data_IF_419621871369
#
_entry.id   IF_419621871369
#
_cell.length_a   1.000
_cell.length_b   1.000
_cell.length_c   1.000
_cell.angle_alpha   90.00
_cell.angle_beta   90.00
_cell.angle_gamma   90.00
#
_symmetry.space_group_name_H-M   'P 1'
#
loop_
_entity.id
_entity.type
_entity.pdbx_description
1 polymer ?
#
# COMPACT_ATOMS: atom_id res chain seq x y z
N UNK A 1 39.65 30.49 -28.54
CA UNK A 1 39.51 29.52 -27.78
C UNK A 1 39.13 29.48 -26.69
N UNK A 2 37.98 29.61 -25.89
CA UNK A 2 37.88 30.12 -24.19
C UNK A 2 37.77 28.54 -23.89
N UNK A 3 38.83 28.16 -23.19
CA UNK A 3 38.21 27.47 -21.95
C UNK A 3 37.67 27.20 -20.42
N UNK A 4 36.62 27.35 -20.26
CA UNK A 4 36.20 28.06 -19.23
C UNK A 4 36.33 26.79 -18.21
N UNK A 5 36.86 26.93 -17.04
CA UNK A 5 37.61 26.09 -16.26
C UNK A 5 36.88 25.89 -14.92
N UNK A 6 35.50 24.51 -14.90
CA UNK A 6 35.01 24.15 -14.18
C UNK A 6 35.29 24.27 -13.04
N UNK A 7 35.09 25.11 -11.85
CA UNK A 7 35.30 24.64 -10.02
C UNK A 7 34.03 23.61 -10.00
N UNK A 8 34.72 21.89 -10.10
CA UNK A 8 34.23 21.01 -9.08
C UNK A 8 34.90 21.37 -7.70
N UNK A 9 33.22 21.61 -6.30
CA UNK A 9 33.90 21.55 -5.45
C UNK A 9 32.67 20.24 -4.91
N UNK A 10 33.66 19.30 -5.08
CA UNK A 10 33.42 17.92 -3.98
C UNK A 10 34.74 17.88 -3.36
N UNK A 11 34.50 17.63 -1.90
CA UNK A 11 34.61 17.22 -0.64
C UNK A 11 36.19 17.25 -0.04
N UNK A 12 36.56 17.80 0.93
CA UNK A 12 37.49 17.32 1.67
C UNK A 12 37.33 18.10 3.50
N UNK A 13 36.73 17.19 4.19
CA UNK A 13 36.77 15.72 4.66
C UNK A 13 38.27 15.92 5.26
N UNK A 14 38.57 16.67 6.85
CA UNK A 14 39.08 15.98 7.70
C UNK A 14 40.06 17.03 7.57
N UNK A 15 40.14 18.44 8.47
CA UNK A 15 41.49 18.67 9.60
C UNK A 15 41.29 18.55 10.37
N UNK A 16 42.09 17.96 11.06
CA UNK A 16 42.00 17.66 12.45
C UNK A 16 43.40 17.55 12.89
N UNK A 17 43.47 18.29 14.22
CA UNK A 17 44.92 18.29 15.06
C UNK A 17 46.18 18.92 14.24
N UNK A 18 46.51 20.01 14.69
CA UNK A 18 47.50 20.20 15.75
C UNK A 18 47.47 21.74 16.75
N UNK A 19 47.67 21.02 17.41
CA UNK A 19 48.04 21.65 18.79
C UNK A 19 48.30 23.38 19.14
N UNK A 20 47.29 24.13 19.80
CA UNK A 20 48.13 24.51 20.99
C UNK A 20 46.82 24.37 22.24
N UNK A 21 46.58 23.93 23.87
CA UNK A 21 46.31 24.56 24.41
C UNK A 21 44.66 24.51 24.92
N UNK A 22 43.92 23.06 24.82
CA UNK A 22 43.02 22.69 25.14
C UNK A 22 42.38 23.49 26.44
N UNK A 23 41.75 24.90 26.94
CA UNK A 23 41.44 24.82 28.34
C UNK A 23 39.76 24.41 28.52
N UNK A 24 39.32 23.79 29.59
CA UNK A 24 38.41 23.20 29.76
C UNK A 24 37.14 23.98 30.00
N UNK A 25 37.37 25.14 29.20
CA UNK A 25 35.71 25.90 29.08
C UNK A 25 35.63 25.96 28.06
N UNK A 26 36.31 25.33 26.63
CA UNK A 26 35.11 25.49 25.26
C UNK A 26 34.28 24.44 25.38
N UNK A 27 33.12 24.46 26.22
CA UNK A 27 31.65 24.58 25.85
C UNK A 27 31.07 25.51 24.70
N UNK A 28 31.27 24.73 23.81
CA UNK A 28 30.62 25.78 22.34
C UNK A 28 29.55 26.43 22.50
N UNK A 29 29.64 27.22 23.51
CA UNK A 29 27.98 28.10 23.21
C UNK A 29 27.99 28.42 21.80
N UNK A 30 27.26 27.31 20.44
CA UNK A 30 26.04 27.74 19.56
C UNK A 30 25.39 29.19 19.85
N UNK A 31 25.69 30.29 19.81
CA UNK A 31 24.40 31.44 19.76
C UNK A 31 23.30 30.62 19.40
N UNK A 32 22.14 30.76 20.10
CA UNK A 32 21.03 30.57 19.69
C UNK A 32 20.80 31.29 18.16
N UNK A 33 20.22 30.59 17.21
CA UNK A 33 19.85 30.96 16.05
C UNK A 33 18.26 31.90 15.99
N UNK A 34 18.60 32.91 15.28
CA UNK A 34 17.70 33.93 15.22
C UNK A 34 15.93 33.28 14.36
N UNK A 35 15.19 33.58 14.94
CA UNK A 35 13.80 32.60 14.29
C UNK A 35 13.65 32.88 12.98
N UNK A 36 14.41 33.67 12.65
CA UNK A 36 14.47 34.19 10.90
C UNK A 36 15.30 33.08 10.07
N UNK A 37 16.60 32.85 10.99
CA UNK A 37 17.90 31.85 10.79
C UNK A 37 16.86 29.88 10.52
N UNK A 38 16.50 30.21 11.90
CA UNK A 38 16.02 28.65 11.55
C UNK A 38 14.87 28.26 10.76
N UNK A 39 13.84 29.36 10.64
CA UNK A 39 12.96 28.95 9.23
C UNK A 39 13.43 29.12 7.88
N UNK A 40 14.20 29.73 7.84
CA UNK A 40 15.21 29.59 6.34
C UNK A 40 16.16 28.38 6.44
N UNK A 41 16.60 27.74 7.32
CA UNK A 41 17.11 26.43 7.27
C UNK A 41 15.41 25.07 7.34
N UNK A 42 14.36 25.53 7.98
CA UNK A 42 13.44 24.70 8.06
C UNK A 42 13.17 24.45 6.42
N UNK A 43 13.20 25.96 5.61
CA UNK A 43 12.26 25.82 4.16
C UNK A 43 13.64 24.87 3.40
N UNK A 44 15.04 25.47 3.53
CA UNK A 44 15.93 24.47 2.66
C UNK A 44 15.67 23.11 2.74
N UNK A 45 15.58 22.56 4.00
CA UNK A 45 15.00 20.71 4.40
C UNK A 45 14.28 20.62 3.50
N UNK A 46 12.92 21.43 3.52
CA UNK A 46 11.81 20.98 2.96
C UNK A 46 12.22 20.73 1.19
N UNK A 47 12.44 21.88 0.84
CA UNK A 47 12.73 22.04 -0.45
C UNK A 47 13.66 20.57 -0.98
N UNK A 48 14.87 20.11 -0.11
CA UNK A 48 15.45 19.39 -0.18
C UNK A 48 14.88 18.10 0.09
N UNK A 49 13.81 17.80 0.91
CA UNK A 49 12.82 16.70 1.21
C UNK A 49 12.51 16.94 -0.35
N UNK A 50 11.29 17.57 -0.60
CA UNK A 50 10.59 17.28 -1.94
C UNK A 50 11.67 17.26 -3.09
N UNK A 51 12.67 17.97 -3.23
CA UNK A 51 13.33 16.94 -4.18
C UNK A 51 13.67 15.69 -4.50
N UNK A 52 14.39 15.50 -3.16
CA UNK A 52 14.29 13.62 -2.84
C UNK A 52 13.31 12.67 -3.18
N UNK A 53 11.95 13.27 -2.63
CA UNK A 53 10.97 12.96 -3.43
C UNK A 53 10.49 13.06 -4.66
N UNK A 54 10.95 13.99 -5.64
CA UNK A 54 10.97 13.90 -6.87
C UNK A 54 11.31 13.37 -7.65
N UNK A 55 13.19 12.74 -7.60
CA UNK A 55 14.01 12.22 -7.81
C UNK A 55 13.54 10.51 -7.61
N UNK A 56 13.03 10.12 -6.27
CA UNK A 56 12.78 8.97 -6.87
C UNK A 56 11.72 8.27 -6.86
N UNK A 57 10.49 8.90 -7.26
CA UNK A 57 9.18 9.53 -8.43
C UNK A 57 9.67 8.77 -9.76
N UNK A 58 10.74 9.74 -9.75
CA UNK A 58 11.35 9.99 -11.36
C UNK A 58 11.85 8.29 -11.32
N UNK A 59 13.09 8.28 -10.84
CA UNK A 59 13.77 6.96 -10.96
C UNK A 59 12.66 5.44 -10.62
N UNK A 60 11.66 5.57 -10.52
CA UNK A 60 10.96 4.99 -10.46
C UNK A 60 9.66 4.16 -11.89
N UNK A 61 9.70 5.95 -12.07
CA UNK A 61 8.80 5.82 -13.60
C UNK A 61 9.87 5.49 -14.73
N UNK A 62 10.94 5.80 -14.53
CA UNK A 62 12.39 5.28 -15.34
C UNK A 62 12.22 3.94 -15.82
N UNK A 63 12.55 3.07 -14.17
CA UNK A 63 12.55 1.54 -13.99
C UNK A 63 10.84 1.12 -14.53
N UNK A 64 10.24 1.77 -14.92
CA UNK A 64 8.65 1.42 -15.08
C UNK A 64 9.02 0.98 -16.91
N UNK A 65 9.54 2.12 -17.26
CA UNK A 65 9.99 2.66 -18.94
C UNK A 65 10.62 1.75 -19.28
N UNK A 66 11.72 1.52 -18.78
CA UNK A 66 12.71 0.72 -19.12
C UNK A 66 12.20 -1.17 -19.08
N UNK A 67 11.25 -1.69 -18.36
CA UNK A 67 10.62 -2.68 -18.48
C UNK A 67 10.14 -3.21 -19.30
N UNK A 68 9.33 -2.08 -20.06
CA UNK A 68 8.29 -2.40 -21.25
C UNK A 68 9.31 -2.01 -22.72
N UNK A 69 10.33 -2.13 -23.04
CA UNK A 69 11.44 -2.00 -24.22
C UNK A 69 10.88 -1.21 -25.15
N UNK A 70 9.73 -0.21 -24.82
CA UNK A 70 9.47 0.65 -25.97
C UNK A 70 10.11 1.36 -25.78
N UNK A 71 11.49 2.18 -26.91
CA UNK A 71 12.29 2.97 -26.48
C UNK A 71 11.34 4.31 -27.77
N UNK A 72 9.84 4.15 -27.73
CA UNK A 72 9.46 5.40 -28.18
C UNK A 72 9.25 6.22 -27.07
N UNK A 73 8.91 7.66 -27.52
CA UNK A 73 8.55 8.90 -27.21
C UNK A 73 6.92 8.45 -26.46
N UNK A 74 6.73 7.87 -25.51
CA UNK A 74 5.32 7.68 -24.71
C UNK A 74 4.91 8.54 -23.94
N UNK A 75 3.73 9.16 -23.82
CA UNK A 75 3.86 10.20 -22.91
C UNK A 75 3.37 9.67 -21.09
N UNK A 76 3.99 10.10 -20.44
CA UNK A 76 3.73 9.31 -19.21
C UNK A 76 2.20 8.98 -18.47
N UNK A 77 1.08 9.51 -19.34
CA UNK A 77 -0.18 9.18 -19.28
C UNK A 77 -0.46 7.80 -19.90
N UNK A 78 -0.19 7.86 -21.29
CA UNK A 78 -0.39 6.74 -22.00
C UNK A 78 0.30 5.61 -21.26
N UNK A 79 1.70 5.70 -21.07
CA UNK A 79 2.69 4.42 -20.15
C UNK A 79 2.17 4.00 -19.20
N UNK A 80 1.37 4.92 -18.28
CA UNK A 80 0.43 4.56 -17.06
C UNK A 80 -0.59 3.75 -17.61
N UNK A 81 -1.27 4.34 -18.20
CA UNK A 81 -2.56 3.69 -19.03
C UNK A 81 -2.07 1.62 -19.53
N UNK A 82 -0.83 2.04 -20.24
CA UNK A 82 -0.70 0.77 -21.27
C UNK A 82 -0.49 -0.23 -19.88
N UNK A 83 0.69 0.48 -18.69
CA UNK A 83 0.99 -0.12 -17.58
C UNK A 83 -0.38 -0.92 -16.54
N UNK A 84 -1.58 -0.68 -16.77
CA UNK A 84 -2.46 -0.50 -15.76
C UNK A 84 -3.35 -2.26 -16.64
N UNK A 85 -3.58 -1.42 -18.40
CA UNK A 85 -3.93 -2.50 -18.59
C UNK A 85 -3.24 -3.78 -18.91
N UNK A 86 -2.06 -3.60 -19.31
CA UNK A 86 -0.77 -5.19 -19.17
C UNK A 86 -1.05 -5.90 -17.65
N UNK A 87 -1.18 -5.60 -16.61
CA UNK A 87 -1.20 -5.98 -15.16
C UNK A 87 -2.73 -6.22 -15.28
N UNK A 88 -3.59 -6.08 -15.46
CA UNK A 88 -5.07 -5.93 -15.85
C UNK A 88 -4.92 -7.39 -16.37
N UNK A 89 -4.66 -7.44 -17.87
CA UNK A 89 -4.39 -9.04 -18.31
C UNK A 89 -3.49 -9.84 -18.25
N UNK A 90 -2.26 -9.61 -17.21
CA UNK A 90 -1.12 -10.80 -16.43
C UNK A 90 -2.21 -11.50 -15.46
N UNK A 91 -3.20 -10.51 -14.58
CA UNK A 91 -4.03 -11.29 -13.83
C UNK A 91 -5.26 -12.35 -14.32
N UNK A 92 -5.64 -11.52 -15.32
CA UNK A 92 -6.82 -12.24 -16.02
C UNK A 92 -6.41 -13.94 -16.69
N UNK A 93 -5.08 -13.83 -16.85
CA UNK A 93 -4.76 -15.17 -17.81
C UNK A 93 -3.97 -15.86 -16.23
N UNK A 94 -3.44 -15.20 -15.35
CA UNK A 94 -3.22 -15.89 -14.10
C UNK A 94 -4.03 -16.88 -13.75
N UNK A 95 -5.18 -16.37 -13.51
CA UNK A 95 -7.01 -17.18 -13.09
C UNK A 95 -7.20 -17.80 -14.81
N UNK A 96 -6.79 -17.68 -15.68
CA UNK A 96 -7.55 -18.64 -16.30
C UNK A 96 -6.61 -20.24 -16.44
N UNK A 97 -4.98 -19.80 -16.02
CA UNK A 97 -4.21 -21.04 -15.74
C UNK A 97 -4.65 -21.83 -14.78
N UNK A 98 -4.90 -21.25 -13.37
CA UNK A 98 -5.17 -22.02 -12.44
C UNK A 98 -6.61 -22.76 -12.19
N UNK A 99 -7.58 -22.50 -12.89
CA UNK A 99 -8.41 -22.79 -13.44
C UNK A 99 -8.73 -24.08 -14.24
N UNK A 100 -7.66 -24.21 -15.31
CA UNK A 100 -7.33 -25.27 -16.59
C UNK A 100 -6.64 -26.05 -15.50
N UNK A 101 -6.12 -25.84 -14.46
CA UNK A 101 -5.08 -27.25 -13.52
C UNK A 101 -6.28 -28.05 -12.87
N UNK A 102 -7.61 -27.49 -12.16
CA UNK A 102 -8.57 -28.16 -11.55
C UNK A 102 -9.62 -29.08 -12.18
N UNK A 103 -10.01 -29.08 -13.44
CA UNK A 103 -10.95 -29.42 -14.42
C UNK A 103 -10.71 -30.12 -15.59
N UNK A 104 -10.04 -31.82 -15.44
CA UNK A 104 -9.98 -32.61 -16.36
C UNK A 104 -11.49 -32.69 -15.92
N UNK A 105 -13.08 -32.11 -16.52
CA UNK A 105 -13.46 -32.46 -17.51
C UNK A 105 -14.66 -31.46 -17.57
N UNK A 106 -14.99 -32.16 -19.45
CA UNK A 106 -15.80 -31.48 -20.12
C UNK A 106 -15.69 -30.28 -21.29
N UNK A 107 -16.10 -30.43 -21.98
CA UNK A 107 -15.90 -29.60 -23.41
C UNK A 107 -17.90 -29.22 -23.69
N UNK A 108 -18.12 -28.08 -24.31
CA UNK A 108 -18.97 -27.82 -25.58
C UNK A 108 -19.43 -26.53 -24.90
N UNK A 109 -19.70 -25.37 -25.04
CA UNK A 109 -20.24 -24.62 -26.29
C UNK A 109 -19.85 -23.25 -26.60
N UNK A 110 -19.78 -22.56 -27.46
CA UNK A 110 -19.44 -21.57 -28.39
C UNK A 110 -20.59 -20.80 -28.37
N UNK A 111 -20.35 -19.14 -27.96
CA UNK A 111 -21.40 -18.26 -28.57
C UNK A 111 -22.45 -17.76 -27.58
N UNK A 112 -21.67 -16.40 -26.95
CA UNK A 112 -22.54 -14.95 -26.97
C UNK A 112 -21.52 -13.73 -26.91
N UNK A 113 -21.14 -13.22 -27.90
CA UNK A 113 -20.57 -11.88 -27.68
C UNK A 113 -21.74 -10.52 -27.80
N UNK A 114 -22.67 -10.21 -26.89
CA UNK A 114 -22.84 -8.99 -26.36
C UNK A 114 -23.55 -8.86 -24.99
N UNK A 115 -23.39 -7.65 -24.62
CA UNK A 115 -24.23 -7.16 -23.36
C UNK A 115 -23.19 -7.52 -22.20
N UNK A 116 -22.25 -6.53 -22.04
CA UNK A 116 -22.64 -6.29 -20.04
C UNK A 116 -21.31 -5.26 -20.05
N UNK A 117 -21.94 -4.14 -20.93
CA UNK A 117 -21.68 -2.55 -20.12
C UNK A 117 -22.19 -2.41 -18.40
N UNK A 118 -21.96 -3.35 -17.67
CA UNK A 118 -22.20 -3.30 -15.99
C UNK A 118 -21.40 -4.31 -15.10
N UNK A 119 -21.03 -3.70 -14.25
CA UNK A 119 -20.46 -4.33 -13.20
C UNK A 119 -18.45 -4.84 -13.76
N UNK A 120 -18.00 -4.26 -13.47
CA UNK A 120 -16.47 -5.09 -13.07
C UNK A 120 -16.55 -5.74 -11.95
N UNK A 121 -17.19 -7.61 -12.27
CA UNK A 121 -17.59 -8.29 -11.34
C UNK A 121 -16.04 -9.47 -11.31
N UNK A 122 -15.08 -8.75 -10.78
CA UNK A 122 -14.27 -10.15 -10.93
C UNK A 122 -14.72 -11.09 -9.86
N UNK A 123 -14.87 -12.13 -11.17
CA UNK A 123 -15.57 -13.75 -10.20
C UNK A 123 -14.07 -14.33 -9.68
N UNK A 124 -14.05 -14.48 -8.54
CA UNK A 124 -13.10 -15.15 -7.65
C UNK A 124 -11.54 -14.56 -7.88
N UNK A 125 -11.39 -13.92 -6.40
CA UNK A 125 -9.87 -13.44 -5.57
C UNK A 125 -9.10 -12.65 -5.94
N UNK A 126 -9.21 -11.39 -6.30
CA UNK A 126 -8.06 -10.58 -6.07
C UNK A 126 -7.31 -10.62 -5.26
N UNK A 127 -6.45 -11.36 -5.10
CA UNK A 127 -5.17 -11.79 -4.45
C UNK A 127 -4.77 -10.84 -3.97
N UNK A 128 -4.17 -9.87 -4.06
CA UNK A 128 -3.93 -8.63 -3.62
C UNK A 128 -4.97 -7.58 -2.55
N UNK A 129 -4.31 -6.90 -1.73
CA UNK A 129 -5.05 -5.53 -1.23
C UNK A 129 -5.55 -4.68 -2.46
N UNK A 130 -6.70 -4.88 -1.80
CA UNK A 130 -7.39 -3.32 -2.32
C UNK A 130 -6.96 -2.09 -2.22
N UNK A 131 -6.97 -0.86 -2.82
CA UNK A 131 -6.52 0.38 -2.21
C UNK A 131 -7.43 0.84 -1.47
N UNK A 132 -8.75 0.43 -1.56
CA UNK A 132 -9.94 0.75 -0.67
C UNK A 132 -9.98 -0.18 0.55
N UNK A 133 -10.18 0.93 1.73
CA UNK A 133 -10.86 0.12 2.88
C UNK A 133 -11.79 -0.42 2.85
N UNK A 134 -12.28 -1.57 2.29
CA UNK A 134 -13.85 -2.68 2.16
C UNK A 134 -13.85 -4.08 2.49
N UNK A 135 -14.80 -3.82 2.76
CA UNK A 135 -15.14 -5.67 3.38
C UNK A 135 -16.43 -5.48 2.75
N UNK A 136 -16.25 -7.43 2.20
CA UNK A 136 -17.05 -7.64 1.48
C UNK A 136 -17.81 -9.05 2.37
N UNK A 137 -19.03 -9.84 2.39
CA UNK A 137 -19.59 -11.13 3.12
C UNK A 137 -19.85 -11.76 1.85
N UNK A 138 -19.74 -12.77 1.39
CA UNK A 138 -20.37 -13.79 0.49
C UNK A 138 -20.86 -15.23 1.14
N UNK A 139 -22.24 -15.57 0.65
CA UNK A 139 -22.68 -17.55 1.53
C UNK A 139 -21.55 -17.80 -0.03
N UNK A 140 -21.03 -18.96 0.26
CA UNK A 140 -20.19 -20.01 -0.41
C UNK A 140 -20.54 -21.56 0.31
N UNK A 141 -21.31 -22.32 -0.62
CA UNK A 141 -21.85 -23.34 -0.21
C UNK A 141 -22.43 -22.99 1.79
N UNK A 142 -21.88 -23.83 2.28
CA UNK A 142 -22.24 -23.78 4.27
C UNK A 142 -21.51 -22.68 5.22
N UNK A 143 -20.84 -22.12 4.41
CA UNK A 143 -19.72 -21.39 4.82
C UNK A 143 -19.50 -19.31 4.50
N UNK A 144 -19.84 -18.64 5.38
CA UNK A 144 -19.69 -17.43 5.01
C UNK A 144 -18.16 -16.99 4.59
N UNK A 145 -18.01 -16.65 3.78
CA UNK A 145 -16.18 -16.15 3.25
C UNK A 145 -16.26 -14.35 3.37
N UNK A 146 -15.49 -13.82 4.67
CA UNK A 146 -15.70 -12.59 4.31
C UNK A 146 -14.52 -12.18 3.78
N UNK A 147 -14.26 -11.06 3.12
CA UNK A 147 -13.12 -10.80 2.49
C UNK A 147 -13.15 -9.24 3.08
N UNK A 148 -11.58 -9.22 3.66
CA UNK A 148 -11.35 -7.56 4.19
C UNK A 148 -10.48 -7.08 3.40
N UNK A 149 -10.11 -5.96 3.22
CA UNK A 149 -9.08 -4.83 2.56
C UNK A 149 -8.84 -3.95 3.73
N UNK A 150 -7.46 -3.99 3.86
CA UNK A 150 -7.40 -2.45 5.18
C UNK A 150 -5.79 -1.79 5.26
N UNK A 151 -5.85 -0.93 5.48
CA UNK A 151 -4.65 -0.52 5.67
C UNK A 151 -3.81 -1.52 6.96
N UNK A 152 -2.44 -1.92 7.22
CA UNK A 152 -1.55 -2.74 8.00
C UNK A 152 -1.43 -2.00 9.44
N UNK A 153 -2.30 -2.26 10.28
CA UNK A 153 -2.30 -1.41 11.87
C UNK A 153 -1.88 -2.45 12.62
N UNK A 154 -1.05 -2.02 13.36
CA UNK A 154 -1.06 -2.60 14.80
C UNK A 154 -2.44 -3.03 15.33
N UNK A 155 -2.62 -4.66 16.15
CA UNK A 155 -3.95 -4.86 16.65
C UNK A 155 -4.84 -5.24 15.55
N UNK A 156 -4.89 -5.06 14.23
CA UNK A 156 -6.01 -5.60 13.33
C UNK A 156 -6.26 -7.02 13.57
N UNK A 157 -5.37 -7.93 13.32
CA UNK A 157 -5.89 -9.19 13.87
C UNK A 157 -5.84 -9.32 14.95
N UNK A 158 -6.07 -8.75 16.19
CA UNK A 158 -7.04 -9.03 18.04
C UNK A 158 -8.28 -8.88 17.44
N UNK A 159 -8.31 -7.68 16.69
CA UNK A 159 -9.72 -7.04 16.51
C UNK A 159 -10.35 -8.06 15.53
N UNK A 160 -9.94 -8.92 14.69
CA UNK A 160 -11.27 -9.61 13.94
C UNK A 160 -11.06 -10.96 14.84
N UNK A 161 -9.96 -10.58 15.65
CA UNK A 161 -10.12 -12.38 16.43
C UNK A 161 -11.14 -11.95 17.25
N UNK A 162 -11.22 -10.64 17.68
CA UNK A 162 -12.57 -10.02 18.76
C UNK A 162 -13.84 -10.43 18.01
N UNK A 163 -14.02 -9.84 17.14
CA UNK A 163 -14.98 -9.82 15.78
C UNK A 163 -15.25 -11.26 15.38
N UNK A 164 -14.79 -11.86 15.88
CA UNK A 164 -15.16 -13.62 15.17
C UNK A 164 -15.37 -14.14 16.57
N UNK A 165 -14.60 -13.69 18.10
CA UNK A 165 -15.22 -14.05 18.99
C UNK A 165 -16.63 -14.03 19.55
N UNK A 166 -17.01 -13.16 19.14
CA UNK A 166 -18.73 -12.32 19.08
C UNK A 166 -19.79 -12.95 18.42
N UNK A 167 -19.27 -13.55 17.41
CA UNK A 167 -20.71 -14.32 16.54
C UNK A 167 -20.24 -15.98 16.71
N UNK A 168 -19.67 -16.02 18.09
CA UNK A 168 -19.99 -17.33 17.96
C UNK A 168 -19.40 -18.55 16.99
N UNK A 169 -18.39 -18.16 15.51
CA UNK A 169 -18.76 -18.98 14.48
C UNK A 169 -16.94 -19.50 14.97
N UNK A 170 -16.94 -20.72 14.07
CA UNK A 170 -15.30 -21.28 13.60
C UNK A 170 -15.18 -20.81 12.37
N UNK A 171 -14.08 -20.30 12.59
CA UNK A 171 -13.07 -19.93 11.54
C UNK A 171 -12.40 -21.34 11.01
N UNK A 172 -13.07 -21.63 9.47
CA UNK A 172 -12.40 -22.83 8.63
C UNK A 172 -11.11 -22.57 7.92
N UNK A 173 -10.87 -21.56 8.03
CA UNK A 173 -9.74 -21.20 6.29
C UNK A 173 -10.09 -20.04 6.74
N UNK A 174 -8.80 -19.51 6.66
CA UNK A 174 -7.60 -18.12 6.75
C UNK A 174 -7.02 -18.02 5.38
N UNK A 175 -6.89 -16.96 4.82
CA UNK A 175 -6.02 -16.31 3.96
C UNK A 175 -5.49 -14.88 4.09
N UNK A 176 -3.90 -14.60 4.25
CA UNK A 176 -3.85 -13.40 4.25
C UNK A 176 -2.86 -13.36 3.18
N UNK A 177 -2.58 -11.53 2.67
CA UNK A 177 -1.33 -10.76 1.78
C UNK A 177 -1.31 -9.10 2.63
N UNK A 178 0.14 -9.91 2.48
CA UNK A 178 0.18 -7.83 3.00
C UNK A 178 1.37 -7.18 1.66
N UNK A 179 0.82 -6.38 1.15
CA UNK A 179 1.55 -5.34 -0.02
C UNK A 179 0.93 -3.82 0.46
N UNK A 180 2.71 -3.29 0.70
CA UNK A 180 2.74 -1.92 0.55
C UNK A 180 2.15 -1.24 1.71
N UNK A 181 1.95 -1.77 2.57
CA UNK A 181 0.98 -0.86 3.94
C UNK A 181 -0.26 -1.34 4.10
N UNK A 182 -0.89 -2.37 3.02
CA UNK A 182 -1.80 -2.77 3.16
C UNK A 182 -2.31 -4.15 3.45
N UNK A 183 -3.47 -4.62 3.52
CA UNK A 183 -3.54 -6.33 4.22
C UNK A 183 -4.84 -6.57 3.95
N UNK A 184 -5.19 -7.60 2.95
CA UNK A 184 -6.12 -8.34 2.45
C UNK A 184 -6.28 -9.16 3.64
N UNK A 185 -7.26 -10.06 4.00
CA UNK A 185 -7.66 -11.01 5.17
C UNK A 185 -8.88 -11.87 4.71
N UNK A 186 -8.94 -12.82 3.86
CA UNK A 186 -10.15 -14.18 4.03
C UNK A 186 -10.46 -14.84 4.82
N UNK A 187 -11.58 -14.73 5.09
CA UNK A 187 -12.00 -15.60 6.09
C UNK A 187 -13.05 -16.81 6.00
N UNK A 188 -12.91 -17.77 5.76
CA UNK A 188 -14.27 -18.74 5.90
C UNK A 188 -14.73 -19.29 7.06
N UNK A 189 -15.94 -19.01 6.96
CA UNK A 189 -16.25 -18.76 8.64
C UNK A 189 -17.46 -19.79 8.65
N UNK A 190 -17.74 -20.84 9.48
CA UNK A 190 -19.01 -22.08 9.68
C UNK A 190 -20.04 -21.36 10.71
N UNK A 191 -20.91 -20.52 10.82
CA UNK A 191 -21.92 -20.32 12.12
C UNK A 191 -22.33 -21.18 13.07
N UNK A 192 -22.06 -21.57 14.22
CA UNK A 192 -22.02 -22.48 14.81
C UNK A 192 -23.53 -22.64 15.06
N UNK A 193 -24.54 -21.74 15.17
CA UNK A 193 -25.83 -21.73 15.84
C UNK A 193 -26.80 -21.32 14.39
N UNK A 194 -26.16 -21.00 12.87
CA UNK A 194 -27.04 -21.58 11.99
C UNK A 194 -28.22 -20.42 11.43
N UNK A 195 -28.00 -19.38 12.49
CA UNK A 195 -29.02 -18.19 12.79
C UNK A 195 -28.27 -16.74 11.88
N UNK A 196 -29.55 -16.39 11.02
CA UNK A 196 -29.21 -14.81 10.40
C UNK A 196 -28.91 -14.18 11.23
N UNK A 197 -28.74 -14.43 12.48
CA UNK A 197 -28.05 -13.38 13.56
C UNK A 197 -27.11 -13.44 13.34
N UNK A 198 -25.94 -14.22 13.74
CA UNK A 198 -25.01 -14.43 13.24
C UNK A 198 -24.10 -13.17 11.77
N UNK A 199 -24.48 -13.61 11.08
CA UNK A 199 -24.24 -12.43 10.16
C UNK A 199 -24.56 -11.54 10.24
N UNK A 200 -25.33 -10.92 10.85
CA UNK A 200 -25.88 -9.74 11.13
C UNK A 200 -24.88 -9.37 11.92
N UNK A 201 -24.35 -9.44 13.06
CA UNK A 201 -23.42 -9.27 14.37
C UNK A 201 -22.39 -9.18 13.67
N UNK A 202 -21.62 -9.81 12.46
CA UNK A 202 -20.22 -10.10 11.97
C UNK A 202 -19.90 -8.81 10.59
N UNK A 203 -21.23 -8.54 10.14
CA UNK A 203 -21.67 -7.42 9.40
C UNK A 203 -21.67 -5.80 10.08
N UNK A 204 -22.05 -6.08 11.25
CA UNK A 204 -21.75 -4.90 12.08
C UNK A 204 -20.15 -4.41 12.45
N UNK A 205 -19.99 -5.71 12.95
CA UNK A 205 -18.64 -5.48 13.70
C UNK A 205 -17.42 -5.79 12.53
N UNK A 206 -17.43 -6.11 11.76
CA UNK A 206 -16.65 -5.52 10.31
C UNK A 206 -16.90 -4.26 10.25
N UNK A 207 -17.97 -3.92 9.62
CA UNK A 207 -18.38 -1.99 9.24
C UNK A 207 -17.46 -1.39 10.33
N UNK A 208 -17.51 -1.94 12.04
CA UNK A 208 -17.22 -1.03 13.44
C UNK A 208 -15.40 -0.85 12.84
N UNK A 209 -14.92 -2.29 12.51
CA UNK A 209 -13.41 -2.27 12.64
C UNK A 209 -12.78 -1.49 11.35
N UNK A 210 -13.64 -0.82 9.98
CA UNK A 210 -13.45 -0.12 8.88
C UNK A 210 -13.14 1.22 9.42
N UNK A 211 -13.92 1.77 10.84
CA UNK A 211 -14.23 2.83 11.15
C UNK A 211 -12.95 3.06 11.70
N UNK A 212 -12.13 4.04 10.74
CA UNK A 212 -11.27 5.22 11.40
C UNK A 212 -11.22 5.60 12.84
N UNK A 213 -10.68 5.36 13.72
CA UNK A 213 -10.84 6.10 14.91
C UNK A 213 -10.00 7.37 14.77
N UNK A 214 -11.32 8.45 15.18
CA UNK A 214 -10.87 9.50 14.87
C UNK A 214 -10.05 10.20 15.81
N UNK A 215 -8.85 10.31 15.32
CA UNK A 215 -7.58 10.84 16.25
C UNK A 215 -7.64 11.95 17.53
N UNK A 216 -7.52 11.57 18.12
CA UNK A 216 -7.76 12.18 19.86
C UNK A 216 -6.70 13.12 19.59
N UNK A 217 -7.32 14.48 19.62
CA UNK A 217 -6.54 15.45 19.43
C UNK A 217 -5.64 16.06 20.80
N UNK A 218 -4.25 15.65 20.65
CA UNK A 218 -3.57 15.88 21.64
C UNK A 218 -3.48 17.10 22.13
N UNK A 219 -4.45 17.57 23.33
CA UNK A 219 -4.88 18.40 23.94
C UNK A 219 -3.07 18.32 24.68
N UNK A 220 -2.41 19.34 23.72
CA UNK A 220 -1.06 19.91 24.13
C UNK A 220 -1.56 20.87 25.38
N UNK A 221 -0.87 20.95 26.57
CA UNK A 221 -1.33 21.52 28.03
C UNK A 221 -0.27 22.19 27.92
N UNK A 222 -0.51 23.76 27.59
CA UNK A 222 0.42 24.80 27.68
C UNK A 222 1.44 25.16 28.50
#
# INVERSE_FOLDING_TARGET
MGMQRVRNHYYSGAQILRSSSITPYDYIFTKPRSKAADKKQAAVKHSQAEKRRRMRINTQYEALKNLFQNKTKTDKASLLATTIEIVKNLRKNSILQEASSSSKKEMNKVTNQKKMQEACSPRNDDVFPSWEDKWSLKHEEDLMKATLNCEDKPGLMSTIAKAMGSVEAKVVKAEMVNVGGRTRVVLWVKDSNGDRKGEEILKRTLSTLMQRPVPKKRRFTQ
#
